data_IF_107251134772
#
_entry.id   IF_107251134772
#
_cell.length_a   1.000
_cell.length_b   1.000
_cell.length_c   1.000
_cell.angle_alpha   90.00
_cell.angle_beta   90.00
_cell.angle_gamma   90.00
#
_symmetry.space_group_name_H-M   'P 1'
#
loop_
_entity.id
_entity.type
_entity.pdbx_description
1 polymer ?
#
# COMPACT_ATOMS: atom_id res chain seq x y z
N UNK A 1 4.17 17.38 -3.46
CA UNK A 1 3.11 16.67 -2.66
C UNK A 1 2.86 15.35 -2.95
N UNK A 2 3.29 13.93 -2.52
CA UNK A 2 2.88 12.37 -3.04
C UNK A 2 1.38 12.72 -2.68
N UNK A 3 0.57 11.74 -3.55
CA UNK A 3 -0.55 11.55 -3.05
C UNK A 3 -0.80 9.73 -3.20
N UNK A 4 -1.63 9.32 -2.26
CA UNK A 4 -1.72 8.45 -2.19
C UNK A 4 -2.76 7.90 -2.10
N UNK A 5 -3.35 6.50 -2.16
CA UNK A 5 -4.28 5.62 -2.18
C UNK A 5 -4.35 4.25 -1.37
N UNK A 6 -5.22 3.83 -0.31
CA UNK A 6 -5.36 3.33 0.20
C UNK A 6 -6.39 2.48 0.51
N UNK A 7 -6.41 0.82 0.34
CA UNK A 7 -7.02 0.02 0.24
C UNK A 7 -6.86 -1.07 1.40
N UNK A 8 -8.11 -1.09 1.99
CA UNK A 8 -8.46 -1.45 3.63
C UNK A 8 -8.38 -0.86 4.86
N UNK A 9 -9.15 0.50 4.32
CA UNK A 9 -9.05 1.19 5.56
C UNK A 9 -9.13 1.57 6.98
N UNK A 10 -9.95 0.22 7.19
CA UNK A 10 -10.86 -0.06 8.02
C UNK A 10 -10.10 -1.22 9.09
N UNK A 11 -8.79 -1.26 8.38
CA UNK A 11 -8.31 -2.24 9.01
C UNK A 11 -7.07 -2.05 10.35
N UNK A 12 -6.93 -3.08 10.81
CA UNK A 12 -6.05 -3.00 12.49
C UNK A 12 -5.18 -2.16 11.98
N UNK A 13 -4.15 -2.45 10.81
CA UNK A 13 -2.59 -1.99 10.59
C UNK A 13 -3.04 -0.55 9.85
N UNK A 14 -4.30 -0.01 9.47
CA UNK A 14 -4.20 0.83 8.51
C UNK A 14 -4.06 2.13 9.00
N UNK A 15 -4.39 2.35 10.44
CA UNK A 15 -3.91 3.85 11.15
C UNK A 15 -2.88 3.94 11.15
N UNK A 16 -1.79 3.32 11.09
CA UNK A 16 0.13 3.31 11.01
C UNK A 16 0.49 3.87 9.60
N UNK A 17 -0.21 3.15 8.66
CA UNK A 17 -0.37 3.72 7.38
C UNK A 17 -0.19 5.86 7.42
N UNK A 18 -1.77 5.75 7.48
CA UNK A 18 -2.26 6.85 7.71
C UNK A 18 -1.29 8.20 8.21
N UNK A 19 -0.97 7.45 9.67
CA UNK A 19 -0.40 8.48 10.26
C UNK A 19 1.37 8.50 9.53
N UNK A 20 1.61 7.32 8.85
CA UNK A 20 2.88 7.61 7.88
C UNK A 20 3.02 8.86 6.44
N UNK A 21 1.25 8.42 6.20
CA UNK A 21 1.15 9.67 4.94
C UNK A 21 1.49 10.88 5.45
N UNK A 22 0.84 11.41 6.89
CA UNK A 22 0.69 12.68 7.37
C UNK A 22 2.15 13.16 8.08
N UNK A 23 3.01 12.05 8.24
CA UNK A 23 4.22 12.44 8.79
C UNK A 23 5.52 12.88 7.55
N UNK A 24 4.87 12.17 6.59
CA UNK A 24 5.89 12.60 5.54
C UNK A 24 5.20 13.65 4.51
N UNK A 25 4.55 14.27 5.19
CA UNK A 25 3.45 15.56 4.34
C UNK A 25 3.14 15.19 3.06
N UNK A 26 2.73 13.66 2.88
CA UNK A 26 1.71 13.08 1.70
C UNK A 26 0.13 13.70 1.99
N UNK A 27 -0.75 12.97 0.69
CA UNK A 27 -1.85 13.51 1.01
C UNK A 27 -2.85 11.92 0.56
N UNK A 28 -3.81 11.53 1.27
CA UNK A 28 -4.69 10.40 0.93
C UNK A 28 -5.70 10.94 0.66
N UNK A 29 -5.83 10.40 -0.97
CA UNK A 29 -6.65 11.30 -1.74
C UNK A 29 -7.73 10.25 -1.60
N UNK A 30 -7.92 8.82 -1.91
CA UNK A 30 -8.73 7.92 -2.54
C UNK A 30 -8.63 6.46 -1.09
N UNK A 31 -9.69 5.85 -0.39
CA UNK A 31 -9.73 4.93 0.32
C UNK A 31 -10.72 4.15 -0.07
N UNK A 32 -10.59 2.97 -0.09
CA UNK A 32 -11.28 1.58 -0.47
C UNK A 32 -11.60 0.63 1.20
N UNK A 33 -12.85 0.46 0.94
CA UNK A 33 -13.56 -0.36 2.25
C UNK A 33 -14.43 -0.59 2.42
N UNK A 34 -14.98 -1.69 2.44
CA UNK A 34 -16.50 -2.27 2.57
C UNK A 34 -17.31 -1.98 4.11
N UNK A 35 -16.36 -1.62 4.98
CA UNK A 35 -16.88 -1.59 6.18
C UNK A 35 -16.73 0.00 6.33
N UNK A 36 -17.22 0.71 7.31
CA UNK A 36 -17.59 2.13 7.95
C UNK A 36 -16.68 2.83 8.86
N UNK A 37 -15.29 1.77 9.46
CA UNK A 37 -14.71 2.18 10.60
C UNK A 37 -13.70 2.92 10.00
N UNK A 38 -13.93 3.83 9.57
CA UNK A 38 -12.84 5.42 8.79
C UNK A 38 -12.69 6.24 9.81
N UNK A 39 -13.34 6.55 10.68
CA UNK A 39 -13.20 7.98 11.39
C UNK A 39 -11.89 9.06 11.31
N UNK A 40 -11.21 7.82 11.70
CA UNK A 40 -9.69 8.28 12.01
C UNK A 40 -9.35 9.10 10.64
N UNK A 41 -9.46 8.34 9.52
CA UNK A 41 -9.27 8.68 8.20
C UNK A 41 -9.71 9.79 8.25
N UNK A 42 -10.67 10.48 8.14
CA UNK A 42 -12.06 11.72 8.12
C UNK A 42 -11.42 12.81 9.30
N UNK A 43 -10.69 12.50 10.34
CA UNK A 43 -9.52 13.21 11.40
C UNK A 43 -8.37 13.97 10.80
N UNK A 44 -8.00 13.18 9.98
CA UNK A 44 -6.39 13.33 8.90
C UNK A 44 -6.37 14.03 8.06
N UNK A 45 -7.17 13.13 7.10
CA UNK A 45 -7.44 13.67 5.61
C UNK A 45 -9.17 13.80 4.97
N UNK A 46 -9.90 14.79 5.54
CA UNK A 46 -11.07 14.95 5.67
C UNK A 46 -11.40 14.62 3.63
N UNK A 47 -10.82 15.48 2.95
CA UNK A 47 -11.13 15.43 1.69
C UNK A 47 -10.98 14.17 0.89
N UNK A 48 -10.34 12.96 1.36
CA UNK A 48 -10.17 11.65 0.71
C UNK A 48 -11.83 11.14 0.21
N UNK A 49 -11.41 10.77 -1.02
CA UNK A 49 -13.04 10.27 -1.49
C UNK A 49 -12.91 9.04 -0.94
N UNK A 50 -14.06 8.16 -0.15
CA UNK A 50 -14.13 6.67 0.32
C UNK A 50 -15.72 5.84 -0.58
N UNK A 51 -14.50 4.61 -0.86
CA UNK A 51 -15.31 3.62 -1.61
C UNK A 51 -15.85 2.57 -1.03
N UNK A 52 -16.86 1.99 -0.77
CA UNK A 52 -17.35 0.67 -0.67
C UNK A 52 -17.09 -0.05 -1.57
N UNK A 53 -17.04 -0.13 -2.81
CA UNK A 53 -17.29 -0.84 -3.70
C UNK A 53 -15.83 -0.52 -5.09
N UNK A 54 -15.63 -2.07 -4.74
CA UNK A 54 -13.58 -1.69 -5.77
C UNK A 54 -14.20 -1.29 -6.93
N UNK A 55 -14.99 -1.45 -7.65
CA UNK A 55 -14.97 -1.22 -9.19
C UNK A 55 -14.89 0.51 -9.43
N UNK A 56 -15.75 1.14 -8.21
CA UNK A 56 -15.86 2.69 -7.83
C UNK A 56 -14.78 3.44 -7.66
N UNK A 57 -14.06 2.43 -7.09
CA UNK A 57 -12.74 2.71 -6.58
C UNK A 57 -11.71 3.12 -7.60
N UNK A 58 -11.80 1.55 -8.72
CA UNK A 58 -10.99 1.20 -9.82
C UNK A 58 -11.51 2.53 -10.97
N UNK A 59 -12.82 3.04 -11.09
CA UNK A 59 -13.33 3.95 -12.05
C UNK A 59 -12.69 5.36 -11.33
N UNK A 60 -12.98 5.69 -10.39
CA UNK A 60 -12.08 6.77 -9.40
C UNK A 60 -10.83 6.64 -10.21
N UNK A 61 -9.72 5.76 -10.07
CA UNK A 61 -7.98 5.76 -10.28
C UNK A 61 -8.23 6.31 -11.39
N UNK A 62 -8.58 5.35 -12.70
CA UNK A 62 -8.80 5.59 -13.69
C UNK A 62 -9.25 6.98 -14.68
N UNK A 63 -9.97 7.67 -13.85
CA UNK A 63 -10.63 8.55 -14.21
C UNK A 63 -9.45 9.61 -13.85
N UNK A 64 -8.99 9.50 -12.37
CA UNK A 64 -7.44 10.44 -11.80
C UNK A 64 -6.37 10.52 -12.88
N UNK A 65 -6.08 9.01 -13.52
CA UNK A 65 -5.02 8.33 -14.44
C UNK A 65 -5.00 9.19 -15.76
N UNK A 66 -6.71 9.40 -16.37
CA UNK A 66 -6.73 10.29 -17.42
C UNK A 66 -6.73 11.28 -17.24
N UNK A 67 -7.08 12.06 -16.53
CA UNK A 67 -6.50 13.92 -15.98
C UNK A 67 -5.22 14.23 -16.13
N UNK A 68 -4.16 13.01 -15.84
CA UNK A 68 -2.73 13.14 -15.73
C UNK A 68 -2.79 13.29 -14.33
N UNK A 69 -4.02 12.80 -13.22
CA UNK A 69 -3.50 12.65 -11.88
C UNK A 69 -3.25 11.60 -11.23
N UNK A 70 -2.79 10.50 -11.81
CA UNK A 70 -2.39 8.97 -10.97
C UNK A 70 -1.82 9.48 -9.59
N UNK A 71 -2.74 8.58 -8.76
CA UNK A 71 -1.92 8.28 -7.36
C UNK A 71 0.01 8.12 -7.36
N UNK A 72 0.27 8.14 -6.52
CA UNK A 72 1.71 8.07 -6.86
C UNK A 72 2.60 6.71 -6.00
N UNK A 73 1.24 7.03 -5.05
CA UNK A 73 1.22 5.57 -4.41
C UNK A 73 -0.44 4.69 -3.90
N UNK A 74 -0.26 3.51 -3.70
CA UNK A 74 -1.13 2.52 -3.31
C UNK A 74 -1.19 1.98 -2.34
N UNK A 75 -1.44 2.04 -1.26
CA UNK A 75 -1.11 1.18 0.36
C UNK A 75 -2.40 0.11 -0.01
N UNK A 76 -1.81 -1.10 0.35
CA UNK A 76 -2.57 -2.32 0.40
C UNK A 76 -2.78 -2.49 2.24
N UNK A 77 -3.91 -2.97 2.63
CA UNK A 77 -3.86 -3.15 3.75
C UNK A 77 -5.34 -4.44 3.96
N UNK A 78 -5.71 -4.71 3.08
CA UNK A 78 -6.74 -4.95 3.23
C UNK A 78 -6.33 -7.14 3.93
N UNK A 79 -7.57 -7.56 3.74
CA UNK A 79 -7.26 -9.17 3.94
C UNK A 79 -5.97 -9.92 3.77
N UNK A 80 -5.61 -11.36 3.87
CA UNK A 80 -3.88 -11.52 3.07
C UNK A 80 -4.63 -11.55 1.84
N UNK A 81 -5.81 -12.74 1.57
CA UNK A 81 -5.86 -13.25 0.53
C UNK A 81 -6.44 -12.48 -0.60
N UNK A 82 -6.47 -11.01 -0.31
CA UNK A 82 -6.92 -10.09 -1.25
C UNK A 82 -6.01 -9.17 -1.82
N UNK A 83 -4.48 -9.78 -1.24
CA UNK A 83 -3.18 -8.84 -1.48
C UNK A 83 -2.99 -9.25 -3.10
N UNK A 84 -3.27 -10.13 -3.51
CA UNK A 84 -2.85 -10.65 -5.25
C UNK A 84 -3.33 -10.05 -5.88
N UNK A 85 -4.48 -9.79 -5.69
CA UNK A 85 -6.04 -8.81 -6.75
C UNK A 85 -5.50 -7.58 -6.64
N UNK A 86 -5.53 -6.69 -5.25
CA UNK A 86 -5.36 -5.60 -5.26
C UNK A 86 -3.81 -5.04 -5.63
N UNK A 87 -2.66 -5.68 -5.23
CA UNK A 87 -2.04 -5.43 -5.99
C UNK A 87 -1.32 -5.29 -7.54
N UNK A 88 -2.45 -6.23 -8.15
CA UNK A 88 -2.83 -6.30 -9.67
C UNK A 88 -3.37 -4.85 -9.76
N UNK A 89 -4.51 -4.85 -8.77
CA UNK A 89 -5.40 -3.47 -9.26
C UNK A 89 -4.23 -1.99 -9.32
N UNK A 90 -3.27 -2.07 -8.23
CA UNK A 90 -2.85 -1.06 -7.75
C UNK A 90 -1.54 -0.49 -8.56
N UNK A 91 -1.03 -1.74 -9.51
CA UNK A 91 -0.14 -1.54 -10.40
C UNK A 91 -0.91 -0.85 -11.95
N UNK A 92 -2.11 -0.94 -11.96
CA UNK A 92 -3.01 -0.20 -12.98
C UNK A 92 -2.78 1.06 -13.35
N UNK A 93 -2.76 1.47 -11.72
CA UNK A 93 -2.97 2.90 -11.32
C UNK A 93 -1.61 3.48 -10.98
N UNK A 94 -0.98 3.10 -10.29
CA UNK A 94 0.45 3.54 -9.41
C UNK A 94 1.92 2.74 -10.29
N UNK A 95 2.96 3.69 -9.93
CA UNK A 95 4.24 2.93 -10.37
C UNK A 95 4.68 2.32 -9.08
N UNK A 96 4.08 2.59 -7.68
CA UNK A 96 4.66 1.98 -6.82
C UNK A 96 3.73 1.24 -5.42
N UNK A 97 3.49 0.09 -5.41
CA UNK A 97 2.44 -0.49 -4.26
C UNK A 97 3.07 -1.16 -3.32
N UNK A 98 2.43 -0.38 -2.13
CA UNK A 98 2.89 -0.74 -0.86
C UNK A 98 2.41 -2.02 -0.27
N UNK A 99 2.28 -3.21 0.34
CA UNK A 99 1.70 -4.15 0.37
C UNK A 99 2.21 -4.35 2.14
N UNK A 100 0.90 -4.37 2.57
CA UNK A 100 1.17 -5.54 4.19
C UNK A 100 1.34 -6.74 3.71
N UNK A 101 2.53 -7.33 5.08
CA UNK A 101 2.66 -8.85 5.08
C UNK A 101 1.51 -9.73 5.15
N UNK A 102 1.44 -10.86 5.01
CA UNK A 102 2.39 -11.62 4.00
C UNK A 102 1.63 -10.92 2.58
N UNK A 103 2.92 -10.59 1.60
CA UNK A 103 2.56 -10.38 0.39
C UNK A 103 1.66 -10.90 -0.25
N UNK A 104 1.59 -12.62 -0.61
CA UNK A 104 1.24 -13.21 -0.53
C UNK A 104 0.86 -14.77 -0.32
N UNK A 105 -0.41 -15.51 -0.14
CA UNK A 105 -0.21 -16.97 0.34
C UNK A 105 0.18 -18.22 -0.44
N UNK A 106 0.37 -17.81 -1.74
CA UNK A 106 1.08 -19.12 -2.49
C UNK A 106 1.73 -18.38 -2.83
N UNK A 107 3.11 -19.47 -3.56
CA UNK A 107 4.38 -18.82 -3.70
C UNK A 107 4.39 -18.70 -5.38
N UNK A 108 3.05 -19.41 -5.93
CA UNK A 108 3.17 -19.52 -7.36
C UNK A 108 2.36 -17.66 -7.91
N UNK A 109 2.54 -16.59 -6.88
CA UNK A 109 1.72 -15.37 -6.85
C UNK A 109 2.93 -14.10 -7.21
N UNK A 110 4.50 -15.01 -6.39
CA UNK A 110 5.05 -14.17 -6.35
C UNK A 110 5.91 -14.34 -7.69
N UNK A 111 5.90 -15.04 -8.56
CA UNK A 111 6.65 -14.90 -9.75
C UNK A 111 5.26 -14.29 -10.93
N UNK A 112 4.41 -14.35 -10.31
CA UNK A 112 3.20 -14.06 -11.43
C UNK A 112 3.14 -12.27 -11.32
N UNK A 113 2.87 -11.86 -9.74
CA UNK A 113 3.70 -10.40 -9.60
C UNK A 113 4.93 -9.85 -10.15
N UNK A 114 6.25 -10.31 -9.69
CA UNK A 114 7.09 -10.15 -10.04
C UNK A 114 7.35 -9.76 -11.72
N UNK A 115 6.37 -10.69 -12.69
CA UNK A 115 6.51 -10.13 -14.29
C UNK A 115 5.70 -8.99 -14.67
N UNK A 116 4.81 -8.17 -13.32
CA UNK A 116 4.03 -7.05 -13.68
C UNK A 116 5.10 -5.76 -13.25
N UNK A 117 6.29 -6.27 -12.06
CA UNK A 117 7.00 -4.95 -12.16
C UNK A 117 7.77 -4.69 -13.59
N UNK A 118 7.02 -4.08 -14.99
CA UNK A 118 7.53 -3.45 -16.00
C UNK A 118 7.96 -2.29 -15.48
N UNK A 119 9.33 -1.69 -16.06
CA UNK A 119 9.32 -0.44 -16.20
C UNK A 119 9.69 0.19 -14.84
N UNK A 120 8.84 1.41 -14.56
CA UNK A 120 9.18 2.09 -13.49
C UNK A 120 8.30 1.51 -12.15
N UNK A 121 7.21 0.44 -12.17
CA UNK A 121 6.46 -0.53 -11.73
C UNK A 121 7.19 -1.13 -10.21
N UNK A 122 6.73 -1.03 -8.90
CA UNK A 122 7.64 -1.84 -7.88
C UNK A 122 6.01 -2.17 -6.69
N UNK A 123 6.56 -3.11 -6.27
CA UNK A 123 5.37 -3.85 -5.30
C UNK A 123 6.97 -3.31 -4.23
N UNK A 124 6.17 -3.02 -2.74
CA UNK A 124 7.05 -3.14 -2.18
C UNK A 124 6.20 -3.76 -0.98
N UNK A 125 7.35 -4.68 -0.12
CA UNK A 125 6.44 -5.67 0.94
C UNK A 125 6.55 -5.02 2.33
N UNK A 126 5.92 -4.55 3.25
CA UNK A 126 6.42 -3.98 4.65
C UNK A 126 6.80 -5.31 5.43
N UNK A 127 8.15 -5.26 6.17
CA UNK A 127 8.95 -5.66 7.24
C UNK A 127 9.08 -4.79 8.26
N UNK A 128 8.27 -5.15 9.04
CA UNK A 128 8.14 -4.35 10.14
C UNK A 128 9.39 -4.20 11.36
N UNK A 129 10.06 -5.46 11.57
CA UNK A 129 11.16 -5.48 12.22
C UNK A 129 12.52 -5.26 11.13
N UNK A 130 12.66 -4.84 9.90
CA UNK A 130 13.63 -4.32 9.51
C UNK A 130 14.56 -3.52 9.79
N UNK A 131 13.87 -2.34 10.29
CA UNK A 131 14.22 -0.95 11.09
C UNK A 131 14.77 -1.10 12.39
N UNK A 132 14.17 -2.34 13.25
CA UNK A 132 14.63 -2.30 14.27
C UNK A 132 15.98 -2.43 15.12
N UNK A 133 15.87 -1.70 15.62
CA UNK A 133 17.76 -1.34 16.36
C UNK A 133 18.51 -2.67 16.60
N UNK A 134 18.09 -3.79 16.94
CA UNK A 134 18.49 -5.29 17.50
C UNK A 134 18.70 -5.67 16.17
N UNK A 135 17.61 -5.68 14.85
CA UNK A 135 18.01 -6.60 13.75
C UNK A 135 19.08 -6.03 12.78
N UNK A 136 18.77 -4.57 13.24
CA UNK A 136 20.10 -3.96 12.58
C UNK A 136 21.40 -4.46 12.89
N UNK A 137 21.58 -3.91 14.07
CA UNK A 137 22.81 -4.75 14.80
C UNK A 137 23.26 -6.20 14.67
N UNK A 138 22.08 -7.20 14.23
CA UNK A 138 22.22 -8.70 14.41
C UNK A 138 22.83 -8.46 12.50
N UNK A 139 22.52 -8.09 11.44
CA UNK A 139 22.40 -7.65 10.21
C UNK A 139 23.91 -7.48 10.04
N UNK A 140 24.58 -5.99 11.02
CA UNK A 140 26.02 -6.10 10.58
C UNK A 140 26.59 -6.61 11.27
N UNK A 141 26.63 -7.51 12.50
CA UNK A 141 27.49 -8.74 12.96
C UNK A 141 27.34 -9.47 12.14
N UNK A 142 26.40 -9.77 11.34
CA UNK A 142 26.48 -11.11 10.15
C UNK A 142 27.31 -11.02 9.11
N UNK A 143 26.96 -9.54 8.53
CA UNK A 143 28.02 -9.35 7.63
C UNK A 143 29.42 -8.89 8.04
N UNK A 144 30.00 -8.32 9.51
CA UNK A 144 31.41 -8.55 9.77
C UNK A 144 32.50 -10.00 9.65
N UNK A 145 31.52 -10.89 9.29
CA UNK A 145 31.60 -12.69 9.84
C UNK A 145 31.59 -12.84 10.81
N UNK A 146 30.78 -13.74 11.17
CA UNK A 146 30.14 -15.38 11.82
C UNK A 146 30.92 -16.48 11.44
N UNK A 147 32.13 -16.22 11.91
CA UNK A 147 32.83 -17.90 11.81
C UNK A 147 32.45 -18.25 13.02
#
# INVERSE_FOLDING_TARGET
>A
MKTFALIGGSGYIAPRHVEAIKHVGGDLIAVLDPYDGIGYIDKHFPNASYFKETERFDRHLDRLTRKGKAVDYIIICSPNYLHDSHIRLGLRYSDNVICEKPLVLKHEHLESLRALEVGNKKIYTILQLRLHPIIQKLKEEWREGWT
#
